data_IF_365230334522
#
_entry.id   IF_365230334522
#
_cell.length_a   1.000
_cell.length_b   1.000
_cell.length_c   1.000
_cell.angle_alpha   90.00
_cell.angle_beta   90.00
_cell.angle_gamma   90.00
#
_symmetry.space_group_name_H-M   'P 1'
#
loop_
_entity.id
_entity.type
_entity.pdbx_description
1 polymer ?
#
# COMPACT_ATOMS: atom_id res chain seq x y z
N UNK A 1 -14.24 -6.93 12.86
CA UNK A 1 -13.35 -6.17 11.96
C UNK A 1 -12.33 -5.52 12.75
N UNK A 2 -11.15 -6.06 12.40
CA UNK A 2 -9.66 -5.32 13.05
C UNK A 2 -9.60 -4.20 13.11
N UNK A 3 -9.40 -2.98 13.85
CA UNK A 3 -9.09 -1.55 13.80
C UNK A 3 -7.80 -1.47 13.45
N UNK A 4 -6.94 -2.05 12.98
CA UNK A 4 -5.69 -1.82 12.87
C UNK A 4 -5.44 -1.75 11.58
N UNK A 5 -4.64 -0.41 11.16
CA UNK A 5 -3.99 -0.09 9.70
C UNK A 5 -2.52 0.16 9.51
N UNK A 6 -1.88 -0.79 8.98
CA UNK A 6 -0.51 0.00 8.70
C UNK A 6 -0.42 0.89 7.90
N UNK A 7 0.40 2.61 8.51
CA UNK A 7 1.00 3.52 8.23
C UNK A 7 2.32 3.47 7.42
N UNK A 8 2.47 3.57 6.17
CA UNK A 8 3.82 3.73 5.64
C UNK A 8 3.86 4.79 4.40
N UNK A 9 4.62 6.03 4.45
CA UNK A 9 4.72 6.10 3.66
C UNK A 9 5.83 6.39 2.34
N UNK A 10 5.98 6.21 0.97
CA UNK A 10 6.59 6.09 0.31
C UNK A 10 6.42 7.16 -0.68
N UNK A 11 7.80 7.36 -1.66
CA UNK A 11 8.11 7.93 -2.73
C UNK A 11 7.66 7.27 -3.78
N UNK A 12 6.91 7.94 -4.62
CA UNK A 12 6.22 7.69 -6.22
C UNK A 12 7.48 7.82 -6.88
N UNK A 13 7.87 6.24 -7.80
CA UNK A 13 9.02 6.58 -8.70
C UNK A 13 8.35 7.25 -10.17
N UNK A 14 9.26 7.70 -10.96
CA UNK A 14 9.46 8.22 -12.60
C UNK A 14 7.98 7.16 -12.99
N UNK A 15 7.69 5.77 -12.78
CA UNK A 15 6.89 4.96 -13.42
C UNK A 15 5.79 4.64 -12.67
N UNK A 16 5.36 5.98 -11.98
CA UNK A 16 4.09 5.89 -10.54
C UNK A 16 4.24 4.31 -9.96
N UNK A 17 5.14 3.43 -9.46
CA UNK A 17 5.31 2.51 -9.01
C UNK A 17 5.66 3.02 -7.43
N UNK A 18 5.02 2.35 -6.19
CA UNK A 18 5.97 2.37 -5.51
C UNK A 18 6.26 0.99 -4.78
N UNK A 19 7.40 1.11 -4.08
CA UNK A 19 7.91 -0.40 -3.82
C UNK A 19 7.97 -0.96 -2.17
N UNK A 20 7.18 -1.78 -1.76
CA UNK A 20 6.98 -2.55 -0.49
C UNK A 20 7.58 -3.53 -0.61
N UNK A 21 8.63 -3.89 0.05
CA UNK A 21 10.02 -4.50 0.56
C UNK A 21 9.93 -5.70 -1.26
N UNK A 22 9.33 -6.12 -1.29
CA UNK A 22 9.28 -7.19 -2.60
C UNK A 22 8.64 -6.86 -3.86
N UNK A 23 7.66 -5.92 -3.43
CA UNK A 23 6.66 -5.92 -3.99
C UNK A 23 6.20 -4.76 -4.99
N UNK A 24 6.24 -4.34 -6.20
CA UNK A 24 6.03 -3.25 -7.11
C UNK A 24 4.55 -2.87 -7.21
N UNK A 25 4.25 -1.55 -6.36
CA UNK A 25 2.78 -1.36 -6.38
C UNK A 25 2.61 -0.26 -7.61
N UNK A 26 1.88 -0.67 -8.94
CA UNK A 26 1.64 0.72 -9.97
C UNK A 26 0.37 1.92 -8.89
N UNK A 27 0.64 3.08 -8.73
CA UNK A 27 -0.58 3.87 -8.07
C UNK A 27 -0.85 4.85 -9.52
N UNK A 28 -2.15 4.72 -9.87
CA UNK A 28 -2.92 5.15 -11.12
C UNK A 28 -2.95 6.77 -10.11
N UNK A 29 -2.86 8.03 -11.12
CA UNK A 29 -3.26 8.77 -10.72
C UNK A 29 -1.87 9.66 -9.45
N UNK A 30 -1.13 8.66 -9.28
CA UNK A 30 -0.04 9.37 -8.36
C UNK A 30 0.96 10.45 -9.06
N UNK A 31 1.07 11.27 -8.00
CA UNK A 31 2.09 12.60 -8.36
C UNK A 31 3.82 11.89 -8.64
N UNK A 32 4.66 12.17 -9.89
CA UNK A 32 5.44 11.75 -9.81
C UNK A 32 6.84 12.26 -8.76
N UNK A 33 7.57 11.43 -8.00
CA UNK A 33 8.59 12.23 -7.17
C UNK A 33 7.76 12.57 -6.12
N UNK A 34 6.59 12.40 -5.59
CA UNK A 34 5.80 12.43 -4.46
C UNK A 34 5.43 11.47 -3.47
N UNK A 35 5.75 11.91 -1.59
CA UNK A 35 5.30 11.10 -1.34
C UNK A 35 3.71 10.29 -1.06
N UNK A 36 3.21 9.89 -1.29
CA UNK A 36 2.53 9.08 -0.94
C UNK A 36 2.02 8.08 0.49
N UNK A 37 1.14 8.19 1.43
CA UNK A 37 0.84 7.53 2.00
C UNK A 37 -0.34 6.72 1.72
N UNK A 38 0.87 5.01 2.77
CA UNK A 38 -0.29 3.75 2.34
C UNK A 38 -0.90 3.60 3.23
N UNK A 39 -1.71 2.98 2.81
CA UNK A 39 -2.72 2.20 4.19
C UNK A 39 -3.00 0.74 4.03
N UNK A 40 -1.97 0.05 4.97
CA UNK A 40 -2.27 -1.43 4.69
C UNK A 40 -3.50 -2.22 5.98
N UNK A 41 -4.11 -2.89 5.29
CA UNK A 41 -5.21 -3.39 6.11
C UNK A 41 -4.99 -5.16 5.79
N UNK A 42 -4.31 -5.44 6.97
CA UNK A 42 -4.59 -7.02 6.67
C UNK A 42 -5.78 -7.89 7.38
N UNK A 43 -6.15 -8.21 5.87
CA UNK A 43 -7.24 -9.56 6.58
C UNK A 43 -6.84 -10.89 6.82
N UNK A 44 -7.17 -11.08 7.74
CA UNK A 44 -6.54 -12.25 8.45
C UNK A 44 -7.50 -13.32 8.13
N UNK A 45 -8.84 -13.22 7.76
CA UNK A 45 -9.82 -14.36 7.24
C UNK A 45 -9.38 -14.80 5.73
N UNK A 46 -9.16 -13.78 4.72
CA UNK A 46 -8.94 -14.06 3.61
C UNK A 46 -6.96 -14.08 3.04
N UNK A 47 -6.36 -14.32 4.19
CA UNK A 47 -4.45 -14.09 3.98
C UNK A 47 -4.37 -12.98 2.69
N UNK A 48 -5.26 -12.00 2.94
CA UNK A 48 -4.68 -11.06 1.72
C UNK A 48 -4.53 -9.87 2.53
N UNK A 49 -4.09 -8.21 1.99
CA UNK A 49 -4.03 -7.30 2.58
C UNK A 49 -4.62 -6.74 1.38
N UNK A 50 -5.35 -5.38 2.29
CA UNK A 50 -5.60 -4.40 1.23
C UNK A 50 -4.67 -3.00 0.91
N UNK A 51 -4.21 -2.67 0.16
CA UNK A 51 -3.01 -1.52 0.57
C UNK A 51 -3.83 -0.40 -0.44
N UNK A 52 -4.23 0.60 0.13
CA UNK A 52 -4.85 1.89 0.02
C UNK A 52 -3.57 3.29 -0.10
N UNK A 53 -3.68 3.56 -1.44
CA UNK A 53 -3.17 4.47 -1.54
C UNK A 53 -3.82 5.98 -1.59
N UNK A 54 -3.28 7.01 -0.91
CA UNK A 54 -3.86 8.27 0.04
C UNK A 54 -2.61 9.51 -0.22
N UNK A 55 -3.21 10.40 -1.48
CA UNK A 55 -1.91 11.73 -1.34
C UNK A 55 -3.03 12.93 -0.95
N UNK A 56 -2.47 13.89 -0.41
CA UNK A 56 -3.32 14.88 0.60
C UNK A 56 -4.11 15.34 0.49
N UNK A 57 -5.04 13.73 1.37
CA UNK A 57 -6.21 13.49 1.94
C UNK A 57 -7.25 13.14 0.49
N UNK A 58 -6.69 12.91 -0.63
CA UNK A 58 -7.14 12.16 -1.97
C UNK A 58 -6.67 10.70 -1.86
N UNK A 59 -8.35 9.84 -2.20
CA UNK A 59 -7.74 8.23 -2.16
C UNK A 59 -7.66 8.15 -3.57
N UNK A 60 -6.21 8.14 -3.82
CA UNK A 60 -5.90 7.13 -5.35
C UNK A 60 -6.36 6.15 -5.75
N UNK A 61 -6.66 5.06 -4.67
CA UNK A 61 -6.74 4.07 -5.01
C UNK A 61 -6.63 2.62 -4.02
N UNK A 62 -7.11 1.55 -4.34
CA UNK A 62 -6.58 0.40 -3.28
C UNK A 62 -6.17 -1.07 -3.87
N UNK A 63 -5.60 -1.63 -3.72
CA UNK A 63 -5.15 -2.82 -4.14
C UNK A 63 -4.99 -4.16 -3.45
N UNK A 64 -5.29 -5.45 -3.71
CA UNK A 64 -5.32 -6.87 -2.77
C UNK A 64 -4.01 -6.90 -3.26
N UNK A 65 -3.11 -7.11 -2.19
CA UNK A 65 -2.17 -8.42 -2.15
C UNK A 65 -1.76 -9.38 -1.14
N UNK A 66 -0.95 -10.06 -1.41
CA UNK A 66 -0.90 -11.50 -0.65
C UNK A 66 -0.44 -11.21 0.65
N UNK A 67 -1.05 -11.27 2.11
CA UNK A 67 0.00 -11.14 3.39
C UNK A 67 1.92 -11.61 3.21
N UNK A 68 2.02 -12.60 2.41
CA UNK A 68 3.54 -13.45 2.03
C UNK A 68 4.29 -12.20 1.08
N UNK A 69 3.62 -11.42 0.69
CA UNK A 69 4.34 -11.23 -0.23
C UNK A 69 4.72 -9.46 0.28
N UNK A 70 3.91 -8.84 1.13
CA UNK A 70 4.03 -7.66 1.91
C UNK A 70 5.32 -8.40 3.22
N UNK A 71 5.31 -8.86 3.57
CA UNK A 71 6.57 -9.72 4.19
C UNK A 71 6.15 -8.74 5.41
N UNK A 72 5.48 -8.20 5.93
CA UNK A 72 5.04 -7.27 6.89
C UNK A 72 4.35 -7.79 8.36
N UNK A 73 5.87 -8.58 9.00
CA UNK A 73 6.18 -8.85 9.92
C UNK A 73 4.89 -10.11 10.74
N UNK A 74 5.35 -11.50 10.28
CA UNK A 74 4.50 -12.66 11.47
C UNK A 74 3.75 -12.38 12.52
N UNK A 75 2.54 -11.86 12.67
CA UNK A 75 1.87 -11.73 14.10
C UNK A 75 1.12 -13.03 14.15
#
# INVERSE_FOLDING_TARGET
KDIFCLRVDRMVDSYRKVSINNLELKVPGAPLHQRIQLRIIPDKESGLSEVRFWYKDEFLGSQKVRNSDLNLVQF
#
